data_IF_834820774259
#
_entry.id   IF_834820774259
#
_cell.length_a   1.000
_cell.length_b   1.000
_cell.length_c   1.000
_cell.angle_alpha   90.00
_cell.angle_beta   90.00
_cell.angle_gamma   90.00
#
_symmetry.space_group_name_H-M   'P 1'
#
loop_
_entity.id
_entity.type
_entity.pdbx_description
1 polymer ?
#
# COMPACT_ATOMS: atom_id res chain seq x y z
N UNK A 1 11.97 -27.00 5.48
CA UNK A 1 12.74 -26.78 6.99
C UNK A 1 13.69 -25.61 7.03
N UNK A 2 14.41 -26.00 5.71
CA UNK A 2 15.58 -25.15 5.40
C UNK A 2 15.14 -23.44 5.46
N UNK A 3 14.00 -22.88 4.63
CA UNK A 3 13.33 -21.89 5.15
C UNK A 3 13.50 -21.16 6.20
N UNK A 4 12.73 -21.52 6.78
CA UNK A 4 12.88 -21.48 8.79
C UNK A 4 14.14 -21.21 9.08
N UNK A 5 15.18 -21.80 8.81
CA UNK A 5 16.50 -21.70 9.76
C UNK A 5 16.98 -20.79 9.04
N UNK A 6 17.04 -20.54 7.48
CA UNK A 6 17.56 -19.18 6.79
C UNK A 6 17.37 -17.93 7.44
N UNK A 7 15.65 -17.90 7.52
CA UNK A 7 14.83 -16.88 8.18
C UNK A 7 15.31 -16.42 9.13
N UNK A 8 15.30 -17.15 10.43
CA UNK A 8 16.03 -16.54 11.53
C UNK A 8 17.43 -16.43 11.77
N UNK A 9 18.54 -16.85 10.62
CA UNK A 9 19.62 -16.44 10.52
C UNK A 9 19.95 -14.89 10.30
N UNK A 10 18.68 -14.69 9.17
CA UNK A 10 18.80 -13.26 8.04
C UNK A 10 18.06 -12.58 9.32
N UNK A 11 17.08 -12.85 10.48
CA UNK A 11 16.55 -11.66 11.15
C UNK A 11 17.47 -11.79 12.42
N UNK A 12 18.64 -12.59 12.41
CA UNK A 12 19.37 -12.67 13.78
C UNK A 12 20.56 -11.74 13.35
N UNK A 13 21.22 -11.35 12.35
CA UNK A 13 22.03 -11.17 11.53
C UNK A 13 21.02 -9.47 11.37
N UNK A 14 20.29 -8.99 11.39
CA UNK A 14 19.81 -8.15 11.35
C UNK A 14 19.82 -7.02 12.45
N UNK A 15 19.33 -8.21 13.57
CA UNK A 15 19.56 -7.46 14.36
C UNK A 15 21.12 -6.87 15.05
N UNK A 16 21.82 -8.25 15.25
CA UNK A 16 23.42 -7.98 15.25
C UNK A 16 24.14 -6.73 14.28
N UNK A 17 23.57 -6.41 13.30
CA UNK A 17 24.10 -5.18 12.62
C UNK A 17 23.29 -3.72 12.77
N UNK A 18 22.10 -4.03 13.44
CA UNK A 18 21.82 -3.08 13.99
C UNK A 18 22.30 -1.94 15.05
N UNK A 19 22.10 -3.22 15.78
CA UNK A 19 22.99 -2.70 17.84
C UNK A 19 24.04 -2.35 17.69
N UNK A 20 23.53 -0.80 18.52
CA UNK A 20 24.55 -0.07 18.76
C UNK A 20 25.97 -0.51 19.79
N UNK A 21 25.65 -1.79 20.22
CA UNK A 21 26.89 -2.37 20.88
C UNK A 21 27.63 -3.43 19.97
N UNK A 22 27.32 -3.52 18.98
CA UNK A 22 27.80 -4.55 17.67
C UNK A 22 29.17 -3.79 17.30
N UNK A 23 29.90 -4.41 16.78
CA UNK A 23 31.35 -3.56 15.97
C UNK A 23 30.44 -3.25 14.20
N UNK A 24 29.42 -3.81 14.43
CA UNK A 24 29.03 -3.65 12.49
C UNK A 24 28.33 -1.56 12.57
N UNK A 25 27.55 -1.62 13.95
CA UNK A 25 26.70 -0.53 14.48
C UNK A 25 26.09 0.64 12.95
N UNK A 26 25.30 -0.61 12.19
CA UNK A 26 24.63 -0.05 10.75
C UNK A 26 23.25 0.35 10.84
N UNK A 27 23.33 1.04 12.20
CA UNK A 27 21.78 1.17 12.49
C UNK A 27 21.53 2.85 12.21
N UNK A 28 22.40 3.71 12.03
CA UNK A 28 22.01 4.91 11.42
C UNK A 28 22.00 4.65 9.81
N UNK A 29 23.37 4.10 9.04
CA UNK A 29 22.85 3.85 8.27
C UNK A 29 21.17 3.12 7.46
N UNK A 30 20.70 2.58 8.14
CA UNK A 30 19.42 1.73 8.28
C UNK A 30 18.88 2.36 7.88
N UNK A 31 18.75 3.28 9.33
CA UNK A 31 17.61 4.32 9.24
C UNK A 31 17.86 5.37 8.25
N UNK A 32 18.99 5.92 7.74
CA UNK A 32 19.23 6.98 6.80
C UNK A 32 18.35 6.02 5.54
N UNK A 33 19.05 5.21 5.23
CA UNK A 33 18.09 4.48 4.02
C UNK A 33 16.68 4.15 4.54
N UNK A 34 16.17 3.74 5.09
CA UNK A 34 14.65 3.80 5.49
C UNK A 34 14.30 4.87 5.22
N UNK A 35 14.61 5.93 5.89
CA UNK A 35 14.46 7.63 5.98
C UNK A 35 14.22 8.46 4.45
N UNK A 36 14.90 7.84 3.44
CA UNK A 36 15.01 7.98 1.58
C UNK A 36 14.16 7.55 1.09
N UNK A 37 14.09 5.71 1.52
CA UNK A 37 13.68 5.40 0.63
C UNK A 37 11.71 5.00 0.95
N UNK A 38 11.47 5.15 2.57
CA UNK A 38 9.97 5.20 2.57
C UNK A 38 9.29 5.98 2.01
N UNK A 39 9.59 7.49 1.91
CA UNK A 39 8.62 8.32 0.62
C UNK A 39 8.97 8.15 -0.39
N UNK A 40 10.03 7.64 -1.08
CA UNK A 40 9.93 7.14 -2.69
C UNK A 40 8.87 6.11 -2.74
N UNK A 41 8.55 4.79 -1.97
CA UNK A 41 7.60 3.75 -1.62
C UNK A 41 6.14 4.57 -1.47
N UNK A 42 6.50 5.25 -0.72
CA UNK A 42 5.11 6.06 -0.30
C UNK A 42 4.29 6.74 -1.79
N UNK A 43 5.13 7.74 -2.40
CA UNK A 43 5.10 8.24 -3.36
C UNK A 43 4.43 7.50 -4.27
N UNK A 44 4.88 6.16 -4.56
CA UNK A 44 4.82 4.88 -5.76
C UNK A 44 3.93 4.37 -5.67
N UNK A 45 3.17 3.82 -4.06
CA UNK A 45 1.85 3.45 -4.05
C UNK A 45 0.92 4.36 -3.82
N UNK A 46 1.10 5.39 -3.03
CA UNK A 46 -0.06 6.63 -3.45
C UNK A 46 -0.32 6.93 -4.81
N UNK A 47 0.48 6.82 -5.70
CA UNK A 47 0.49 7.23 -7.39
C UNK A 47 -0.87 6.37 -7.62
N UNK A 48 -0.59 4.81 -7.37
CA UNK A 48 -0.92 3.68 -8.04
C UNK A 48 -2.57 3.77 -6.98
N UNK A 49 -3.18 3.97 -5.64
CA UNK A 49 -4.03 4.15 -4.93
C UNK A 49 -4.83 5.27 -5.69
N UNK A 50 -4.72 6.54 -6.15
CA UNK A 50 -4.79 7.43 -6.98
C UNK A 50 -5.46 7.31 -8.31
N UNK A 51 -4.60 6.39 -9.16
CA UNK A 51 -5.34 5.66 -10.15
C UNK A 51 -6.41 4.89 -9.84
N UNK A 52 -6.35 4.06 -8.71
CA UNK A 52 -7.56 3.02 -8.42
C UNK A 52 -8.72 3.89 -8.13
N UNK A 53 -8.20 4.56 -6.89
CA UNK A 53 -9.35 5.26 -6.53
C UNK A 53 -10.24 6.47 -7.09
N UNK A 54 -9.63 6.48 -8.81
CA UNK A 54 -9.74 7.68 -9.43
C UNK A 54 -11.14 6.82 -10.74
N UNK A 55 -10.41 5.40 -10.45
CA UNK A 55 -11.26 4.85 -11.09
C UNK A 55 -12.53 4.13 -10.46
N UNK A 56 -12.77 3.81 -9.07
CA UNK A 56 -13.77 3.54 -8.40
C UNK A 56 -14.73 4.43 -8.16
N UNK A 57 -14.03 5.95 -7.96
CA UNK A 57 -15.11 7.15 -7.83
C UNK A 57 -15.92 7.14 -9.27
N UNK A 58 -15.64 6.84 -11.05
CA UNK A 58 -16.53 6.92 -12.15
C UNK A 58 -17.33 6.04 -11.85
N UNK A 59 -16.66 4.74 -11.74
CA UNK A 59 -17.52 3.58 -11.67
C UNK A 59 -18.94 3.77 -10.21
N UNK A 60 -18.76 4.33 -9.61
CA UNK A 60 -19.85 4.14 -8.68
C UNK A 60 -20.66 5.48 -8.93
N UNK A 61 -20.12 6.50 -9.36
CA UNK A 61 -21.00 7.65 -10.19
C UNK A 61 -21.70 7.25 -11.38
N UNK A 62 -21.42 6.57 -12.30
CA UNK A 62 -21.81 5.86 -13.25
C UNK A 62 -23.55 4.87 -13.06
N UNK A 63 -22.83 3.76 -12.16
CA UNK A 63 -24.25 2.84 -11.38
C UNK A 63 -25.06 3.72 -10.81
N UNK A 64 -24.67 5.10 -9.87
CA UNK A 64 -25.36 6.13 -9.22
C UNK A 64 -26.60 6.49 -10.38
N UNK A 65 -25.76 6.60 -11.58
CA UNK A 65 -27.14 7.63 -12.55
C UNK A 65 -27.52 6.30 -13.43
N UNK A 66 -27.41 5.22 -13.85
CA UNK A 66 -28.24 4.32 -14.09
C UNK A 66 -29.28 3.78 -13.18
N UNK A 67 -28.85 3.96 -12.30
CA UNK A 67 -30.03 3.79 -11.17
C UNK A 67 -30.85 4.87 -11.29
N UNK A 68 -30.97 5.88 -10.81
CA UNK A 68 -31.65 6.46 -10.85
C UNK A 68 -32.44 6.94 -12.13
N UNK A 69 -31.83 6.76 -13.56
CA UNK A 69 -32.65 6.61 -14.89
C UNK A 69 -33.21 5.56 -14.64
N UNK A 70 -32.94 4.50 -14.20
CA UNK A 70 -33.98 3.64 -14.43
C UNK A 70 -35.16 3.54 -13.03
N UNK A 71 -35.01 4.17 -12.03
CA UNK A 71 -35.73 4.66 -11.22
C UNK A 71 -36.99 5.51 -12.07
N UNK A 72 -36.75 6.84 -12.72
CA UNK A 72 -37.20 7.94 -13.04
C UNK A 72 -38.09 7.23 -14.32
N UNK A 73 -37.67 5.76 -15.32
CA UNK A 73 -37.91 5.26 -16.34
C UNK A 73 -39.23 4.74 -15.77
N UNK A 74 -39.34 3.48 -14.69
CA UNK A 74 -40.16 3.03 -14.44
C UNK A 74 -41.69 3.68 -13.99
N UNK A 75 -41.48 4.74 -13.15
CA UNK A 75 -42.16 5.85 -12.48
C UNK A 75 -42.90 6.57 -13.91
N UNK A 76 -42.75 6.48 -14.52
CA UNK A 76 -43.18 7.14 -15.64
C UNK A 76 -44.04 6.49 -16.80
N UNK A 77 -43.42 5.54 -16.50
CA UNK A 77 -43.97 4.25 -17.51
C UNK A 77 -45.41 3.53 -16.53
N UNK A 78 -45.48 3.97 -15.03
CA UNK A 78 -46.47 3.55 -14.07
C UNK A 78 -47.59 4.82 -14.21
N UNK A 79 -48.16 5.81 -14.37
CA UNK A 79 -48.13 7.31 -14.65
C UNK A 79 -49.37 6.97 -16.40
#
# INVERSE_FOLDING_TARGET
>A
MISIIVGIIFIGFTVFSVLPMCPLNWGQEVIAFLKGGLPVLAAFVGLICLFIGAADVKDKREAKKEENEKIESSEAEER
#
